data_IF_554084900536
#
_entry.id   IF_554084900536
#
_cell.length_a   1.000
_cell.length_b   1.000
_cell.length_c   1.000
_cell.angle_alpha   90.00
_cell.angle_beta   90.00
_cell.angle_gamma   90.00
#
_symmetry.space_group_name_H-M   'P 1'
#
loop_
_entity.id
_entity.type
_entity.pdbx_description
1 polymer ?
#
# COMPACT_ATOMS: atom_id res chain seq x y z
N UNK A 1 11.07 15.33 18.74
CA UNK A 1 10.02 14.93 17.90
C UNK A 1 8.62 15.87 18.08
N UNK A 2 7.73 16.21 17.55
CA UNK A 2 6.46 17.30 17.94
C UNK A 2 5.17 15.77 18.08
N UNK A 3 4.79 15.78 19.05
CA UNK A 3 4.02 15.06 19.47
C UNK A 3 2.17 15.14 19.57
N UNK A 4 1.61 14.60 19.30
CA UNK A 4 0.04 14.70 18.67
C UNK A 4 -1.18 13.54 18.88
N UNK A 5 -2.15 14.11 19.56
CA UNK A 5 -2.91 13.02 19.87
C UNK A 5 -4.03 13.14 19.18
N UNK A 6 -4.72 11.99 18.74
CA UNK A 6 -5.44 11.75 17.87
C UNK A 6 -6.76 10.59 18.00
N UNK A 7 -8.15 11.05 18.24
CA UNK A 7 -9.10 10.16 18.72
C UNK A 7 -8.89 8.91 17.36
N UNK A 8 -9.58 7.97 17.36
CA UNK A 8 -9.63 7.33 16.33
C UNK A 8 -10.31 7.79 14.91
N UNK A 9 -10.84 8.76 15.10
CA UNK A 9 -11.56 9.28 13.90
C UNK A 9 -10.23 9.89 13.22
N UNK A 10 -9.39 10.43 14.10
CA UNK A 10 -7.99 10.86 12.89
C UNK A 10 -8.14 12.83 13.82
N UNK A 11 -9.09 12.84 14.61
CA UNK A 11 -9.66 14.62 15.13
C UNK A 11 -8.25 14.29 16.25
N UNK A 12 -7.84 15.65 16.43
CA UNK A 12 -7.24 16.32 17.27
C UNK A 12 -7.77 16.22 18.30
N UNK A 13 -7.06 15.99 19.49
CA UNK A 13 -7.61 15.95 21.00
C UNK A 13 -6.44 16.56 22.31
N UNK A 14 -7.05 17.01 23.37
CA UNK A 14 -6.01 17.27 24.24
C UNK A 14 -5.67 15.79 24.60
N UNK A 15 -4.46 15.73 25.18
CA UNK A 15 -4.02 14.46 26.29
C UNK A 15 -5.03 14.50 27.37
N UNK A 16 -5.52 15.20 28.21
CA UNK A 16 -6.56 14.92 29.29
C UNK A 16 -7.61 14.51 28.56
N UNK A 17 -8.56 14.74 27.44
CA UNK A 17 -9.21 13.54 26.63
C UNK A 17 -8.64 12.12 26.24
N UNK A 18 -7.62 12.13 25.46
CA UNK A 18 -6.93 10.82 25.05
C UNK A 18 -7.06 9.83 25.94
N UNK A 19 -6.32 9.96 27.24
CA UNK A 19 -6.19 9.16 28.20
C UNK A 19 -7.57 8.77 29.02
N UNK A 20 -8.64 9.42 28.63
CA UNK A 20 -9.55 9.14 29.16
C UNK A 20 -10.87 7.99 27.86
N UNK A 21 -9.90 8.01 26.75
CA UNK A 21 -10.44 7.16 25.80
C UNK A 21 -9.90 5.57 26.15
N UNK A 22 -10.74 4.34 25.97
CA UNK A 22 -9.90 3.10 25.66
C UNK A 22 -8.86 3.17 24.63
N UNK A 23 -9.58 4.14 23.42
CA UNK A 23 -8.42 3.47 22.26
C UNK A 23 -8.20 5.41 22.08
N UNK A 24 -6.97 5.34 21.15
CA UNK A 24 -6.50 6.98 20.40
C UNK A 24 -4.87 6.39 20.31
N UNK A 25 -4.89 7.19 19.38
CA UNK A 25 -3.29 7.30 18.48
C UNK A 25 -2.54 8.27 18.76
N UNK A 26 -1.54 8.65 18.74
CA UNK A 26 -0.44 9.14 18.90
C UNK A 26 0.61 9.89 17.57
N UNK A 27 0.24 10.83 17.38
CA UNK A 27 1.22 11.25 15.63
C UNK A 27 2.39 11.64 16.01
N UNK A 28 3.82 11.29 15.91
CA UNK A 28 5.07 12.20 16.15
C UNK A 28 5.37 12.39 14.98
N UNK A 29 5.80 13.79 14.88
CA UNK A 29 6.33 14.47 13.67
C UNK A 29 8.23 14.55 13.64
N UNK A 30 8.89 15.06 12.95
CA UNK A 30 10.36 15.27 12.53
C UNK A 30 9.90 16.49 13.26
N UNK A 31 11.01 17.34 14.36
CA UNK A 31 11.15 18.51 14.63
C UNK A 31 11.78 19.47 13.49
N UNK A 32 10.60 20.36 13.51
CA UNK A 32 11.04 21.22 12.49
C UNK A 32 10.72 21.06 10.90
N UNK A 33 9.84 20.18 11.05
CA UNK A 33 9.33 19.81 9.79
C UNK A 33 7.62 19.24 10.07
N UNK A 34 6.83 18.72 9.40
CA UNK A 34 5.34 18.26 9.31
C UNK A 34 5.54 16.98 8.89
N UNK A 35 7.12 16.28 8.62
CA UNK A 35 7.36 14.63 7.93
C UNK A 35 6.47 13.78 9.45
N UNK A 36 5.51 13.27 9.21
CA UNK A 36 5.29 12.29 10.34
C UNK A 36 5.93 11.08 9.91
N UNK A 37 6.32 10.64 11.14
CA UNK A 37 7.41 9.82 11.91
C UNK A 37 7.23 8.29 12.32
N UNK A 38 5.89 8.57 13.15
CA UNK A 38 5.27 7.24 13.71
C UNK A 38 3.80 7.53 14.28
N UNK A 39 3.36 6.76 14.10
CA UNK A 39 2.10 6.58 15.02
C UNK A 39 1.83 5.03 15.64
N UNK A 40 1.66 5.75 17.09
CA UNK A 40 1.63 4.63 18.03
C UNK A 40 0.02 4.49 18.25
N UNK A 41 -0.48 3.56 18.27
CA UNK A 41 -1.72 2.65 18.46
C UNK A 41 -1.98 2.69 20.04
N UNK A 42 -2.66 3.07 20.66
CA UNK A 42 -3.25 2.79 22.16
C UNK A 42 -4.43 2.03 22.26
N UNK A 43 -4.39 1.09 23.22
CA UNK A 43 -5.62 0.45 23.66
C UNK A 43 -5.32 0.07 25.06
N UNK A 44 -6.27 0.67 26.15
CA UNK A 44 -6.04 0.53 27.62
C UNK A 44 -4.78 0.74 27.78
N UNK A 45 -3.91 1.75 27.46
CA UNK A 45 -2.80 2.60 28.07
C UNK A 45 -1.95 1.43 27.71
N UNK A 46 -1.69 0.39 26.51
CA UNK A 46 -0.45 -0.45 25.87
C UNK A 46 -0.72 0.23 24.40
N UNK A 47 0.42 -0.15 23.99
CA UNK A 47 0.94 0.74 22.08
C UNK A 47 0.80 -1.12 21.89
N UNK A 48 -0.56 -1.30 20.57
CA UNK A 48 -0.70 -2.77 20.06
C UNK A 48 -0.54 -2.31 18.94
N UNK A 49 -0.11 -1.44 18.06
CA UNK A 49 0.20 -1.49 17.01
C UNK A 49 1.19 0.32 16.69
N UNK A 50 2.21 -0.07 15.54
CA UNK A 50 2.97 0.68 15.29
C UNK A 50 3.08 1.22 13.88
N UNK A 51 3.05 2.32 13.50
CA UNK A 51 2.96 3.08 12.03
C UNK A 51 4.15 3.35 12.27
N UNK A 52 5.92 3.27 11.39
CA UNK A 52 6.65 4.15 11.42
C UNK A 52 7.34 3.98 9.91
N UNK A 53 7.54 5.19 9.36
CA UNK A 53 8.02 6.16 8.55
C UNK A 53 9.34 6.24 8.21
N UNK A 54 10.29 5.60 7.86
CA UNK A 54 11.33 5.13 7.53
C UNK A 54 12.20 6.47 6.84
N UNK A 55 13.09 7.23 7.20
CA UNK A 55 13.33 8.12 6.09
C UNK A 55 14.90 7.84 5.69
N UNK A 56 15.18 8.21 4.55
CA UNK A 56 16.04 8.22 3.36
C UNK A 56 17.49 7.41 4.72
N UNK A 57 18.08 7.83 5.20
CA UNK A 57 19.35 7.70 5.75
C UNK A 57 19.35 6.46 7.05
N UNK A 58 18.01 6.23 7.79
CA UNK A 58 18.10 5.60 8.60
C UNK A 58 17.97 3.91 8.28
N UNK A 59 18.77 3.75 9.45
CA UNK A 59 19.24 2.12 9.55
C UNK A 59 17.76 1.59 10.03
N UNK A 60 17.38 0.95 9.29
CA UNK A 60 15.80 0.15 9.12
C UNK A 60 15.55 -0.96 10.32
N UNK A 61 17.23 -1.93 10.24
CA UNK A 61 17.54 -2.87 11.76
C UNK A 61 17.46 -2.14 12.83
N UNK A 62 18.12 -0.81 13.22
CA UNK A 62 17.75 0.07 14.42
C UNK A 62 16.70 0.21 14.83
N UNK A 63 15.74 0.70 13.58
CA UNK A 63 14.22 0.75 14.38
C UNK A 63 13.37 -0.19 14.58
N UNK A 64 13.89 -1.34 13.73
CA UNK A 64 12.69 -2.73 13.98
C UNK A 64 13.44 -3.23 15.29
N UNK A 65 14.81 -2.75 15.90
CA UNK A 65 14.38 -3.02 16.90
C UNK A 65 14.46 -2.16 18.40
N UNK A 66 14.14 -0.72 18.13
CA UNK A 66 13.44 -0.08 19.12
C UNK A 66 11.84 0.21 19.07
N UNK A 67 11.25 -0.63 18.14
CA UNK A 67 9.82 -0.67 17.60
C UNK A 67 9.65 -2.13 18.51
N UNK A 68 10.15 -3.25 18.34
CA UNK A 68 10.42 -4.30 18.85
C UNK A 68 10.40 -3.97 20.49
N UNK A 69 10.99 -2.90 21.16
CA UNK A 69 11.07 -2.76 22.09
C UNK A 69 9.34 -2.12 23.36
N UNK A 70 9.05 -1.24 22.23
CA UNK A 70 7.35 -0.86 22.48
C UNK A 70 6.27 -1.27 22.06
N UNK A 71 5.88 -2.91 20.85
CA UNK A 71 5.04 -3.55 20.07
C UNK A 71 5.23 -4.70 19.74
N UNK A 72 5.08 -5.77 19.94
CA UNK A 72 4.69 -7.07 19.04
C UNK A 72 4.51 -7.42 17.52
N UNK A 73 3.56 -5.67 17.50
CA UNK A 73 3.37 -5.78 16.39
C UNK A 73 3.18 -4.22 15.65
N UNK A 74 4.17 -3.83 14.52
CA UNK A 74 4.42 -2.48 14.00
C UNK A 74 4.96 -2.94 12.40
N UNK A 75 4.62 -1.66 11.79
CA UNK A 75 4.94 -1.79 10.28
C UNK A 75 6.10 -0.61 9.92
N UNK A 76 6.69 -1.20 9.19
CA UNK A 76 8.16 -0.36 8.75
C UNK A 76 7.61 0.33 7.29
N UNK A 77 7.23 1.64 6.89
CA UNK A 77 6.98 2.08 5.92
C UNK A 77 8.53 2.59 5.59
N UNK A 78 8.95 2.38 4.03
CA UNK A 78 9.87 3.03 3.05
C UNK A 78 9.91 3.64 1.63
N UNK A 79 9.06 5.14 1.62
CA UNK A 79 9.08 5.81 0.29
C UNK A 79 10.34 6.14 -0.77
N UNK A 80 9.88 5.25 -1.81
CA UNK A 80 11.08 5.92 -2.70
C UNK A 80 10.42 6.66 -3.94
N UNK A 81 10.52 7.40 -4.53
CA UNK A 81 10.09 8.12 -5.47
C UNK A 81 11.04 8.31 -6.88
N UNK A 82 10.52 7.74 -8.09
CA UNK A 82 11.89 7.46 -9.21
C UNK A 82 10.26 8.02 -10.16
N UNK A 83 10.71 9.07 -11.43
CA UNK A 83 10.11 9.85 -12.16
C UNK A 83 8.74 9.96 -11.78
N UNK A 84 7.40 9.25 -12.48
CA UNK A 84 6.04 9.95 -12.25
C UNK A 84 5.70 8.63 -11.10
N UNK A 85 6.59 7.78 -10.38
CA UNK A 85 5.92 6.69 -9.47
C UNK A 85 6.30 6.46 -8.15
N UNK A 86 5.22 6.53 -6.85
CA UNK A 86 6.04 6.42 -5.77
C UNK A 86 5.94 4.73 -5.33
N UNK A 87 7.01 4.20 -4.92
CA UNK A 87 7.06 3.14 -4.45
C UNK A 87 7.09 3.17 -3.34
N UNK A 88 6.09 2.67 -2.10
CA UNK A 88 6.03 2.11 -0.80
C UNK A 88 6.62 0.92 -0.59
N UNK A 89 7.72 0.20 0.34
CA UNK A 89 8.50 -1.22 0.87
C UNK A 89 7.64 -1.01 2.44
N UNK A 90 7.13 -1.66 2.86
CA UNK A 90 6.10 -2.06 3.58
C UNK A 90 6.77 -2.83 4.44
N UNK A 91 6.81 -3.69 5.60
CA UNK A 91 7.36 -4.47 6.26
C UNK A 91 6.70 -4.74 7.47
N UNK A 92 5.70 -5.39 7.72
CA UNK A 92 4.76 -5.75 8.74
C UNK A 92 5.16 -7.03 9.57
N UNK A 93 5.83 -6.37 10.84
CA UNK A 93 6.19 -7.48 11.47
C UNK A 93 4.90 -7.54 12.99
N UNK A 94 5.04 -9.05 13.40
CA UNK A 94 4.23 -9.80 13.58
C UNK A 94 5.18 -10.34 14.85
N UNK A 95 5.46 -10.27 15.69
CA UNK A 95 6.92 -10.71 16.53
C UNK A 95 6.11 -12.23 17.61
N UNK A 96 5.37 -12.07 17.70
CA UNK A 96 4.09 -13.07 18.47
C UNK A 96 3.88 -14.16 17.69
N UNK A 97 4.19 -13.70 16.41
CA UNK A 97 4.04 -14.98 15.01
C UNK A 97 4.78 -15.58 14.31
N UNK A 98 5.75 -14.35 14.35
CA UNK A 98 7.37 -14.51 12.95
C UNK A 98 7.71 -13.95 13.35
N UNK A 99 9.25 -13.76 13.22
CA UNK A 99 10.33 -13.44 13.73
C UNK A 99 10.54 -12.21 11.87
N UNK A 100 10.48 -13.02 11.07
CA UNK A 100 10.59 -12.42 9.87
C UNK A 100 9.19 -11.22 9.53
N UNK A 101 9.00 -10.13 8.69
CA UNK A 101 8.11 -9.26 8.52
C UNK A 101 7.52 -9.77 7.51
N UNK A 102 6.00 -9.66 7.37
CA UNK A 102 5.82 -10.27 5.58
C UNK A 102 6.15 -8.41 5.17
N UNK A 103 6.83 -9.01 4.08
CA UNK A 103 7.02 -7.51 2.97
C UNK A 103 6.40 -7.52 1.90
N UNK A 104 6.13 -6.27 1.51
CA UNK A 104 5.38 -5.80 0.26
C UNK A 104 5.67 -4.41 -0.28
N UNK A 105 5.40 -4.17 -1.32
CA UNK A 105 6.03 -3.01 -2.36
C UNK A 105 4.78 -2.81 -3.27
N UNK A 106 4.24 -1.29 -2.33
CA UNK A 106 2.88 -0.76 -3.05
C UNK A 106 3.06 0.03 -4.16
N UNK A 107 2.81 0.06 -5.41
CA UNK A 107 3.44 1.53 -6.51
C UNK A 107 2.08 2.06 -7.08
N UNK A 108 2.41 3.34 -6.65
CA UNK A 108 1.19 4.56 -6.63
C UNK A 108 2.19 5.55 -7.78
N UNK A 109 1.02 6.56 -8.55
CA UNK A 109 1.87 7.54 -9.31
C UNK A 109 1.66 8.58 -8.62
N UNK A 110 2.68 9.15 -9.22
CA UNK A 110 3.40 10.32 -7.82
C UNK A 110 2.18 11.71 -8.17
N UNK A 111 1.41 11.81 -9.19
CA UNK A 111 0.15 12.68 -9.33
C UNK A 111 -0.96 12.28 -8.40
N UNK A 112 -0.99 10.60 -7.72
CA UNK A 112 -2.11 9.35 -7.46
C UNK A 112 -1.60 9.13 -6.38
N UNK A 113 -1.57 9.59 -5.41
CA UNK A 113 -0.28 8.95 -4.10
C UNK A 113 -1.79 7.99 -3.28
N UNK A 114 -2.83 7.98 -3.48
CA UNK A 114 -4.01 7.31 -3.26
C UNK A 114 -4.33 6.26 -3.50
N UNK A 115 -4.22 5.93 -4.82
CA UNK A 115 -4.50 4.59 -5.70
C UNK A 115 -3.80 4.07 -5.98
N UNK A 116 -2.91 2.63 -5.44
CA UNK A 116 -2.19 2.05 -6.19
C UNK A 116 -2.49 1.19 -7.48
N UNK A 117 -1.19 1.34 -8.11
CA UNK A 117 -1.24 0.61 -9.58
C UNK A 117 -1.06 -0.59 -9.59
N UNK A 118 -0.26 -1.15 -8.64
CA UNK A 118 0.51 -2.27 -8.22
C UNK A 118 1.02 -2.89 -6.94
N UNK A 119 0.49 -3.96 -6.63
CA UNK A 119 1.31 -4.58 -5.23
C UNK A 119 1.45 -5.51 -5.12
N UNK A 120 2.76 -6.28 -4.70
CA UNK A 120 3.58 -7.34 -4.75
C UNK A 120 3.89 -7.83 -3.41
N UNK A 121 3.71 -8.90 -3.26
CA UNK A 121 4.35 -9.55 -2.05
C UNK A 121 5.93 -10.09 -2.24
N UNK A 122 6.64 -9.74 -1.57
CA UNK A 122 8.13 -10.24 -1.85
C UNK A 122 8.50 -11.36 -0.74
N UNK A 123 8.82 -12.46 -1.17
CA UNK A 123 9.33 -13.57 -0.52
C UNK A 123 10.63 -13.00 0.64
N UNK A 124 10.76 -13.70 1.84
CA UNK A 124 11.69 -13.59 2.46
C UNK A 124 12.83 -14.01 2.36
N UNK A 125 12.63 -15.48 1.91
CA UNK A 125 14.06 -16.15 1.74
C UNK A 125 14.50 -15.90 0.40
N UNK A 126 13.91 -15.62 -0.31
CA UNK A 126 14.98 -15.61 -1.69
C UNK A 126 14.44 -13.80 -2.12
N UNK A 127 14.68 -12.97 -1.35
CA UNK A 127 13.66 -11.72 -2.17
C UNK A 127 13.18 -11.12 -3.39
N UNK A 128 12.41 -12.63 -3.73
CA UNK A 128 11.64 -12.09 -5.19
C UNK A 128 10.18 -11.91 -4.62
N UNK A 129 9.77 -10.77 -5.82
CA UNK A 129 8.16 -11.23 -6.37
C UNK A 129 7.34 -12.40 -6.01
N UNK A 130 6.65 -12.91 -5.46
CA UNK A 130 5.23 -13.83 -5.23
C UNK A 130 4.67 -13.19 -6.28
N UNK A 131 4.60 -13.84 -7.61
CA UNK A 131 3.62 -13.17 -8.98
C UNK A 131 2.63 -13.20 -8.56
N UNK A 132 2.15 -14.00 -8.33
CA UNK A 132 0.77 -15.12 -8.29
C UNK A 132 -0.21 -14.19 -6.87
N UNK A 133 0.52 -13.51 -6.33
CA UNK A 133 0.33 -12.47 -5.14
C UNK A 133 0.19 -11.30 -5.48
N UNK A 134 0.55 -11.07 -6.72
CA UNK A 134 0.75 -9.45 -7.18
C UNK A 134 -1.15 -9.11 -7.82
N UNK A 135 -1.29 -7.88 -7.24
CA UNK A 135 -2.83 -7.30 -7.26
C UNK A 135 -2.30 -5.65 -8.09
N UNK A 136 -3.05 -6.01 -9.03
CA UNK A 136 -2.96 -4.59 -10.33
C UNK A 136 -4.07 -3.69 -10.07
N UNK A 137 -4.44 -2.52 -10.02
CA UNK A 137 -5.09 -1.55 -10.69
C UNK A 137 -5.25 -1.01 -11.34
N UNK A 138 -6.54 -0.44 -12.47
CA UNK A 138 -6.37 0.35 -13.18
C UNK A 138 -7.57 1.07 -12.69
N UNK A 139 -7.66 2.41 -12.72
CA UNK A 139 -8.62 3.52 -12.61
C UNK A 139 -9.29 4.60 -13.29
N UNK A 140 -10.69 4.77 -13.08
CA UNK A 140 -11.51 5.71 -14.13
C UNK A 140 -12.25 6.33 -12.90
N UNK A 141 -13.40 7.10 -13.85
CA UNK A 141 -14.40 7.66 -12.88
C UNK A 141 -15.53 7.15 -13.43
N UNK A 142 -16.63 7.50 -12.41
CA UNK A 142 -17.68 7.15 -12.90
C UNK A 142 -18.68 8.31 -13.63
N UNK A 143 -19.85 8.34 -13.34
CA UNK A 143 -20.87 9.56 -14.34
C UNK A 143 -20.83 10.65 -13.46
N UNK A 144 -21.25 10.38 -11.93
CA UNK A 144 -20.83 11.38 -11.00
C UNK A 144 -19.20 11.74 -10.85
N UNK A 145 -18.23 11.40 -11.50
CA UNK A 145 -16.45 11.86 -11.39
C UNK A 145 -15.97 11.37 -9.86
N UNK A 146 -16.39 10.36 -9.50
CA UNK A 146 -16.09 9.31 -8.26
C UNK A 146 -15.11 8.84 -8.92
N UNK A 147 -14.10 8.67 -7.93
CA UNK A 147 -13.05 7.60 -8.93
C UNK A 147 -12.96 6.05 -8.10
N UNK A 148 -12.81 5.23 -9.12
CA UNK A 148 -12.72 3.59 -8.37
C UNK A 148 -11.68 2.52 -9.56
N UNK A 149 -11.51 1.71 -8.96
CA UNK A 149 -10.56 0.85 -9.70
C UNK A 149 -11.75 -0.43 -10.59
N UNK A 150 -11.75 0.65 -11.80
CA UNK A 150 -12.46 0.02 -13.10
C UNK A 150 -11.61 -1.24 -13.69
N UNK A 151 -10.30 -1.88 -13.50
CA UNK A 151 -10.08 -3.04 -14.24
C UNK A 151 -9.54 -3.61 -12.62
N UNK A 152 -9.41 -5.22 -12.01
CA UNK A 152 -8.47 -5.71 -11.14
C UNK A 152 -7.84 -7.03 -12.04
N UNK A 153 -6.38 -6.54 -11.36
CA UNK A 153 -5.43 -7.92 -12.56
C UNK A 153 -4.71 -8.71 -11.44
N UNK A 154 -5.35 -10.03 -11.64
CA UNK A 154 -4.66 -11.16 -10.86
C UNK A 154 -3.28 -12.06 -12.06
N UNK A 155 -2.56 -12.80 -11.07
CA UNK A 155 -1.49 -13.45 -12.05
C UNK A 155 -1.08 -14.99 -11.85
N UNK A 156 -0.69 -15.25 -12.44
CA UNK A 156 -0.21 -16.76 -12.46
C UNK A 156 1.13 -16.47 -11.77
N UNK A 157 2.07 -18.05 -11.55
CA UNK A 157 3.54 -17.92 -10.77
C UNK A 157 4.73 -17.63 -11.64
N UNK A 158 4.41 -17.70 -12.91
CA UNK A 158 4.91 -17.24 -14.33
C UNK A 158 5.06 -15.79 -14.67
N UNK A 159 3.93 -14.95 -13.74
CA UNK A 159 3.96 -13.47 -13.78
C UNK A 159 3.05 -13.37 -15.16
N UNK A 160 2.34 -14.09 -15.82
CA UNK A 160 1.43 -13.78 -16.61
C UNK A 160 -0.15 -13.16 -16.53
N UNK A 161 -0.85 -12.94 -17.05
CA UNK A 161 -2.18 -12.29 -16.31
C UNK A 161 -3.05 -13.75 -16.39
N UNK A 162 -3.61 -14.28 -15.31
CA UNK A 162 -4.30 -14.78 -15.00
C UNK A 162 -5.82 -14.62 -15.15
N UNK A 163 -6.22 -13.44 -14.21
CA UNK A 163 -7.13 -12.55 -14.76
C UNK A 163 -7.89 -11.38 -14.79
N UNK A 164 -8.40 -10.37 -15.72
CA UNK A 164 -8.74 -9.20 -15.37
C UNK A 164 -9.87 -8.86 -15.02
N UNK A 165 -10.37 -8.50 -14.40
CA UNK A 165 -12.02 -8.13 -14.24
C UNK A 165 -12.18 -6.58 -14.55
N UNK A 166 -13.45 -6.49 -15.32
CA UNK A 166 -13.36 -5.20 -15.50
C UNK A 166 -15.08 -4.77 -15.56
N UNK A 167 -15.11 -3.80 -14.70
CA UNK A 167 -16.36 -3.39 -13.91
C UNK A 167 -17.05 -2.11 -14.49
N UNK A 168 -16.24 -1.52 -15.63
CA UNK A 168 -16.49 -0.47 -15.68
C UNK A 168 -18.12 0.16 -16.45
N UNK A 169 -18.85 -1.74 -17.17
CA UNK A 169 -20.27 -1.12 -17.40
C UNK A 169 -20.71 -1.59 -16.44
N UNK A 170 -21.24 -1.73 -15.28
CA UNK A 170 -21.47 -1.90 -13.99
C UNK A 170 -20.72 -2.02 -12.91
N UNK A 171 -20.53 -1.22 -12.02
CA UNK A 171 -19.84 -1.14 -11.00
C UNK A 171 -19.99 -1.95 -9.81
N UNK A 172 -21.39 -1.34 -9.53
CA UNK A 172 -22.10 -1.94 -8.47
C UNK A 172 -22.52 -3.59 -8.32
N UNK A 173 -22.43 -4.34 -9.32
CA UNK A 173 -23.25 -5.45 -9.55
C UNK A 173 -22.22 -6.49 -10.24
N UNK A 174 -21.87 -7.40 -9.61
CA UNK A 174 -20.73 -8.34 -9.69
C UNK A 174 -21.08 -9.20 -11.10
N UNK A 175 -22.36 -9.65 -10.97
CA UNK A 175 -22.86 -10.16 -12.24
C UNK A 175 -22.38 -10.10 -13.38
N UNK A 176 -22.52 -8.93 -13.49
CA UNK A 176 -22.55 -7.95 -14.95
C UNK A 176 -20.84 -7.78 -15.01
N UNK A 177 -20.04 -7.84 -14.23
CA UNK A 177 -18.36 -7.83 -14.88
C UNK A 177 -18.30 -8.65 -15.82
N UNK A 178 -17.41 -8.20 -16.87
CA UNK A 178 -16.22 -8.70 -17.91
C UNK A 178 -15.13 -9.34 -17.70
N UNK A 179 -14.68 -10.50 -17.53
CA UNK A 179 -13.81 -10.99 -17.21
C UNK A 179 -12.71 -11.58 -18.57
N UNK A 180 -11.44 -11.25 -18.55
CA UNK A 180 -10.57 -11.52 -19.88
C UNK A 180 -9.58 -12.62 -18.77
N UNK A 181 -8.23 -13.04 -19.89
CA UNK A 181 -7.20 -13.54 -19.31
C UNK A 181 -6.01 -12.94 -20.03
N UNK A 182 -4.87 -13.63 -20.27
CA UNK A 182 -3.81 -13.03 -21.18
C UNK A 182 -3.97 -12.98 -22.19
N UNK A 183 -4.78 -14.27 -23.09
CA UNK A 183 -5.12 -14.45 -24.66
C UNK A 183 -6.07 -13.21 -25.30
N UNK A 184 -6.99 -13.04 -24.13
CA UNK A 184 -8.45 -12.61 -24.59
C UNK A 184 -8.18 -10.64 -24.31
N UNK A 185 -7.41 -10.57 -22.91
CA UNK A 185 -6.94 -9.26 -23.07
C UNK A 185 -6.60 -8.07 -24.22
N UNK A 186 -6.53 -8.20 -25.32
CA UNK A 186 -6.57 -7.40 -26.25
C UNK A 186 -7.78 -6.77 -26.23
N UNK A 187 -9.11 -7.80 -26.10
CA UNK A 187 -10.35 -6.97 -26.36
C UNK A 187 -10.74 -6.13 -25.16
N UNK A 188 -10.09 -6.03 -24.21
CA UNK A 188 -10.67 -5.36 -23.12
C UNK A 188 -9.50 -3.84 -23.72
N UNK A 189 -8.27 -4.19 -23.87
CA UNK A 189 -7.50 -2.99 -24.57
C UNK A 189 -8.09 -2.23 -25.40
N UNK A 190 -8.93 -3.29 -26.65
CA UNK A 190 -9.59 -2.10 -27.56
C UNK A 190 -10.99 -1.77 -27.39
N UNK A 191 -11.42 -1.48 -26.04
CA UNK A 191 -12.53 -0.91 -25.19
C UNK A 191 -11.99 0.58 -25.00
N UNK A 192 -10.81 0.51 -24.52
CA UNK A 192 -9.97 1.39 -23.12
C UNK A 192 -9.32 2.36 -24.33
N UNK A 193 -9.26 3.51 -24.07
CA UNK A 193 -8.64 4.86 -25.31
C UNK A 193 -6.77 4.46 -24.77
N UNK A 194 -6.72 4.64 -23.42
CA UNK A 194 -5.03 4.80 -22.82
C UNK A 194 -4.51 3.24 -22.97
N UNK A 195 -3.26 3.35 -23.49
CA UNK A 195 -2.76 1.85 -22.97
C UNK A 195 -2.40 1.45 -21.83
N UNK A 196 -3.22 0.23 -21.25
CA UNK A 196 -3.02 -0.63 -20.37
C UNK A 196 -2.15 -1.98 -20.81
N UNK A 197 -1.66 -2.26 -21.41
CA UNK A 197 -0.75 -3.28 -21.59
C UNK A 197 0.06 -3.60 -20.54
N UNK A 198 0.48 -2.63 -19.59
CA UNK A 198 0.97 -3.07 -18.54
C UNK A 198 0.95 -3.93 -17.04
N UNK A 199 -0.23 -4.30 -17.73
CA UNK A 199 -1.36 -4.71 -16.68
C UNK A 199 -1.97 -6.42 -17.15
N UNK A 200 -1.14 -6.51 -18.48
CA UNK A 200 -0.50 -7.97 -18.91
C UNK A 200 0.21 -9.18 -18.29
N UNK A 201 1.22 -8.16 -17.28
CA UNK A 201 1.82 -9.19 -16.90
C UNK A 201 2.16 -8.83 -14.95
N UNK A 202 3.03 -9.34 -14.24
CA UNK A 202 3.35 -8.80 -13.27
C UNK A 202 4.08 -8.39 -12.74
N UNK A 203 4.38 -7.54 -13.63
CA UNK A 203 5.91 -6.37 -13.18
C UNK A 203 5.42 -5.31 -12.57
N UNK A 204 6.73 -5.23 -11.35
CA UNK A 204 6.17 -4.03 -10.61
C UNK A 204 5.45 -2.65 -11.17
N UNK A 205 6.52 -2.35 -12.27
CA UNK A 205 6.69 -0.41 -12.68
C UNK A 205 6.51 -1.05 -14.41
N UNK A 206 5.62 0.39 -14.73
CA UNK A 206 5.47 0.15 -16.24
C UNK A 206 6.76 0.32 -17.24
N UNK A 207 7.09 0.06 -17.99
CA UNK A 207 7.94 -0.29 -19.17
C UNK A 207 8.99 1.32 -19.28
N UNK A 208 7.91 2.23 -19.10
CA UNK A 208 8.53 3.21 -19.33
C UNK A 208 9.18 4.11 -18.16
N UNK A 209 8.74 3.74 -16.93
CA UNK A 209 10.11 3.68 -15.84
C UNK A 209 11.34 3.17 -16.02
N UNK A 210 11.34 2.14 -17.04
CA UNK A 210 12.88 1.94 -17.44
C UNK A 210 14.01 2.16 -18.17
N UNK A 211 12.75 3.08 -19.02
CA UNK A 211 13.83 4.36 -20.07
C UNK A 211 14.77 5.88 -19.96
N UNK A 212 14.74 5.76 -18.33
CA UNK A 212 15.42 6.81 -17.90
C UNK A 212 16.78 6.84 -17.67
#
# INVERSE_FOLDING_TARGET
MRKVYKNIFGEVISKSKAVKLNEYHLYYYEEGSDFLKEIEFINEDSVYNINYYLSEDEDEAQVAAYLGEKSDFFDIEKKETTDSFMISTNKLYSLSVDELPLISKTVFKADDPENFICSQVIDNETHEPLLERTIKCWYTHDENGEKYAAIECSYQEDGKLELAVDKTSDPEHEENWSHYDYDTFPDLQAKISTDISYYRTAALLPKEAYQS
#
